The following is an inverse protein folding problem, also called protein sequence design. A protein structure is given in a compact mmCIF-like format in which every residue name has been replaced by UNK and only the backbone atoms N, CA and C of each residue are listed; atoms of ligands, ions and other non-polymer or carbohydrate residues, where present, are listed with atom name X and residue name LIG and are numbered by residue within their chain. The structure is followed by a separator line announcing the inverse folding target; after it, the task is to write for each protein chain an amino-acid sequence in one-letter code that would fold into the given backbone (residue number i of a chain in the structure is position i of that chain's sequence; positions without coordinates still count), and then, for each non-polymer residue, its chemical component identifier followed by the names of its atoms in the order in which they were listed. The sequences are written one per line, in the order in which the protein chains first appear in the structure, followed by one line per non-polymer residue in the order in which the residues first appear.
data_IF_353507021343
#
_entry.id   IF_353507021343
#
_cell.length_a   1.000
_cell.length_b   1.000
_cell.length_c   1.000
_cell.angle_alpha   90.00
_cell.angle_beta   90.00
_cell.angle_gamma   90.00
#
_symmetry.space_group_name_H-M   'P 1'
#
loop_
_entity.id
_entity.type
_entity.pdbx_description
1 polymer ?
2 non-polymer ?
3 water ?
#
# COMPACT_ATOMS: atom_id res chain seq x y z
N UNK A 3 4.71 25.25 7.64
CA UNK A 3 3.26 24.85 7.58
C UNK A 3 2.88 24.23 8.92
N UNK A 4 2.27 23.03 8.90
CA UNK A 4 2.19 22.12 10.07
C UNK A 4 3.56 21.45 10.26
N UNK A 5 4.38 22.04 11.13
CA UNK A 5 5.45 21.37 11.92
C UNK A 5 5.29 21.76 13.40
N UNK A 6 5.61 20.85 14.32
CA UNK A 6 5.36 21.01 15.77
C UNK A 6 3.88 20.87 16.14
N UNK A 7 3.10 20.19 15.29
CA UNK A 7 1.66 19.85 15.55
C UNK A 7 1.40 18.41 15.11
N UNK A 8 0.66 17.67 15.93
CA UNK A 8 -0.04 16.43 15.51
C UNK A 8 -1.52 16.73 15.37
N UNK A 9 -2.08 16.36 14.22
CA UNK A 9 -3.51 16.57 13.85
C UNK A 9 -4.15 15.18 13.67
N UNK A 10 -4.74 14.62 14.73
CA UNK A 10 -5.32 13.24 14.72
C UNK A 10 -6.85 13.33 14.79
N UNK A 11 -7.52 12.79 13.76
CA UNK A 11 -8.99 12.79 13.62
C UNK A 11 -9.49 14.16 13.22
N UNK A 12 -10.00 14.94 14.18
CA UNK A 12 -10.26 16.37 14.04
C UNK A 12 -9.30 17.21 14.87
N UNK A 13 -8.87 16.68 16.02
CA UNK A 13 -8.14 17.42 17.08
C UNK A 13 -6.80 17.93 16.54
N UNK A 14 -6.13 18.78 17.31
CA UNK A 14 -4.79 19.35 17.00
C UNK A 14 -4.06 19.62 18.32
N UNK A 15 -2.82 19.18 18.44
CA UNK A 15 -2.04 19.22 19.69
C UNK A 15 -0.69 19.88 19.42
N UNK A 16 -0.36 20.93 20.19
CA UNK A 16 1.03 21.40 20.41
C UNK A 16 1.88 20.19 20.77
N UNK A 17 2.85 19.84 19.92
CA UNK A 17 3.64 18.59 20.02
C UNK A 17 5.13 18.87 19.86
N UNK A 18 5.95 17.88 20.20
CA UNK A 18 7.42 17.98 20.32
C UNK A 18 7.93 16.54 20.42
N UNK A 19 9.14 16.28 19.96
CA UNK A 19 9.66 14.88 19.83
C UNK A 19 9.67 14.20 21.22
N UNK A 20 9.89 14.96 22.29
CA UNK A 20 9.97 14.41 23.68
C UNK A 20 8.58 13.91 24.10
N UNK A 21 7.50 14.45 23.52
CA UNK A 21 6.09 14.08 23.79
C UNK A 21 5.72 12.74 23.13
N UNK A 22 6.71 11.96 22.69
CA UNK A 22 6.47 10.66 22.00
C UNK A 22 7.33 9.56 22.62
N UNK A 23 6.72 8.41 22.85
CA UNK A 23 7.39 7.22 23.39
C UNK A 23 7.66 6.27 22.22
N UNK A 24 8.90 5.83 22.09
CA UNK A 24 9.35 4.91 21.02
C UNK A 24 9.08 3.46 21.46
N UNK A 25 8.19 2.76 20.76
CA UNK A 25 7.77 1.39 21.07
C UNK A 25 8.54 0.37 20.21
N UNK A 26 9.47 0.84 19.40
CA UNK A 26 10.36 -0.03 18.61
C UNK A 26 10.12 0.11 17.12
N UNK A 27 11.04 -0.44 16.31
CA UNK A 27 11.03 -0.36 14.83
C UNK A 27 9.96 -1.30 14.30
N UNK A 28 9.34 -0.97 13.16
CA UNK A 28 8.33 -1.83 12.48
C UNK A 28 8.98 -2.57 11.29
N UNK A 29 9.88 -1.89 10.57
CA UNK A 29 10.58 -2.43 9.38
C UNK A 29 11.46 -1.38 8.72
N UNK A 34 14.39 1.13 5.85
CA UNK A 34 14.00 2.53 6.10
C UNK A 34 13.37 2.71 7.48
N UNK A 35 13.99 3.54 8.33
CA UNK A 35 13.78 3.55 9.81
C UNK A 35 12.41 4.16 10.14
N UNK A 36 11.37 3.29 10.23
CA UNK A 36 9.99 3.68 10.66
C UNK A 36 9.68 3.08 12.04
N UNK A 37 9.40 3.96 13.01
CA UNK A 37 9.14 3.64 14.43
C UNK A 37 7.65 3.48 14.67
N UNK A 38 7.27 2.61 15.61
CA UNK A 38 5.95 2.64 16.27
C UNK A 38 6.07 3.47 17.55
N UNK A 39 5.33 4.56 17.66
CA UNK A 39 5.46 5.53 18.78
C UNK A 39 4.08 5.80 19.41
N UNK A 40 4.09 6.09 20.70
CA UNK A 40 2.90 6.53 21.46
C UNK A 40 3.03 8.02 21.74
N UNK A 41 2.04 8.80 21.32
CA UNK A 41 1.83 10.19 21.78
C UNK A 41 1.40 10.15 23.27
N UNK A 42 2.29 10.63 24.14
CA UNK A 42 2.08 10.63 25.61
C UNK A 42 0.79 11.38 25.94
N UNK A 43 0.56 12.53 25.29
CA UNK A 43 -0.48 13.50 25.69
C UNK A 43 -1.87 12.96 25.36
N UNK A 44 -2.00 11.84 24.61
CA UNK A 44 -3.31 11.19 24.32
C UNK A 44 -3.27 9.67 24.54
N UNK A 45 -2.17 9.00 24.25
CA UNK A 45 -2.11 7.53 24.17
C UNK A 45 -2.27 7.02 22.74
N UNK A 46 -2.61 7.91 21.80
CA UNK A 46 -2.54 7.65 20.34
C UNK A 46 -1.22 6.97 19.99
N UNK A 47 -1.30 5.83 19.32
CA UNK A 47 -0.14 5.08 18.79
C UNK A 47 -0.06 5.35 17.28
N UNK A 48 1.11 5.76 16.81
CA UNK A 48 1.35 6.28 15.44
C UNK A 48 2.64 5.69 14.90
N UNK A 49 2.83 5.79 13.59
CA UNK A 49 4.07 5.45 12.89
C UNK A 49 4.88 6.74 12.70
N UNK A 50 6.19 6.64 12.78
CA UNK A 50 7.12 7.79 12.77
C UNK A 50 8.32 7.42 11.92
N UNK A 51 8.46 8.08 10.77
CA UNK A 51 9.68 7.98 9.93
C UNK A 51 10.66 9.03 10.43
N UNK A 52 11.87 8.59 10.75
CA UNK A 52 12.99 9.47 11.10
C UNK A 52 13.86 9.67 9.84
N UNK A 53 14.07 10.91 9.43
CA UNK A 53 15.02 11.28 8.36
C UNK A 53 16.22 11.97 8.99
N UNK A 54 17.38 11.33 8.97
CA UNK A 54 18.62 11.85 9.58
C UNK A 54 19.25 12.85 8.61
N UNK A 55 19.35 14.11 9.02
CA UNK A 55 20.03 15.17 8.26
C UNK A 55 21.35 14.64 7.68
N UNK A 56 21.92 13.58 8.26
CA UNK A 56 23.26 13.03 7.89
C UNK A 56 23.11 11.77 7.02
N UNK A 57 21.89 11.41 6.65
CA UNK A 57 21.60 10.17 5.92
C UNK A 57 22.02 10.26 4.46
N UNK A 58 22.08 9.12 3.76
CA UNK A 58 22.11 9.04 2.28
C UNK A 58 21.24 10.16 1.74
N UNK A 59 21.82 11.04 0.92
CA UNK A 59 21.09 12.18 0.31
C UNK A 59 19.99 11.64 -0.62
N UNK A 60 20.15 10.39 -1.10
CA UNK A 60 19.20 9.72 -2.05
C UNK A 60 17.98 9.16 -1.28
N UNK A 61 18.19 8.48 -0.16
CA UNK A 61 17.10 8.09 0.78
C UNK A 61 16.28 9.34 1.11
N UNK A 62 16.95 10.45 1.43
CA UNK A 62 16.34 11.68 1.99
C UNK A 62 15.56 12.42 0.89
N UNK A 63 16.09 12.46 -0.33
CA UNK A 63 15.37 13.01 -1.52
C UNK A 63 14.10 12.20 -1.73
N UNK A 64 14.22 10.87 -1.65
CA UNK A 64 13.10 9.91 -1.85
C UNK A 64 12.02 10.13 -0.78
N UNK A 65 12.44 10.39 0.47
CA UNK A 65 11.54 10.59 1.65
C UNK A 65 10.81 11.93 1.51
N UNK A 66 11.51 12.96 1.05
CA UNK A 66 10.97 14.34 0.88
C UNK A 66 9.95 14.39 -0.27
N UNK A 67 10.21 13.65 -1.35
CA UNK A 67 9.32 13.58 -2.52
C UNK A 67 8.06 12.81 -2.12
N UNK A 68 8.25 11.68 -1.47
CA UNK A 68 7.18 10.80 -0.97
C UNK A 68 6.30 11.60 0.00
N UNK A 69 6.89 12.43 0.88
CA UNK A 69 6.13 13.25 1.88
C UNK A 69 5.32 14.34 1.16
N UNK A 70 5.94 15.01 0.19
CA UNK A 70 5.31 16.04 -0.68
C UNK A 70 3.97 15.52 -1.21
N UNK A 71 3.97 14.29 -1.71
CA UNK A 71 2.79 13.63 -2.34
C UNK A 71 1.74 13.35 -1.25
N UNK A 72 2.16 12.83 -0.11
CA UNK A 72 1.26 12.46 1.01
C UNK A 72 0.55 13.72 1.53
N UNK A 73 1.28 14.83 1.64
CA UNK A 73 0.73 16.11 2.17
C UNK A 73 -0.30 16.65 1.19
N UNK A 74 -0.08 16.45 -0.10
CA UNK A 74 -1.00 16.88 -1.19
C UNK A 74 -2.27 16.03 -1.17
N UNK A 75 -2.22 14.84 -0.55
CA UNK A 75 -3.24 13.76 -0.71
C UNK A 75 -4.12 13.66 0.54
N UNK A 76 -4.11 14.68 1.38
CA UNK A 76 -4.93 14.76 2.64
C UNK A 76 -6.37 14.30 2.37
N UNK A 77 -6.89 14.56 1.16
CA UNK A 77 -8.33 14.39 0.81
C UNK A 77 -8.61 12.97 0.31
N UNK A 78 -7.58 12.19 -0.04
CA UNK A 78 -7.74 10.80 -0.58
C UNK A 78 -7.73 9.79 0.55
N UNK A 79 -8.83 9.05 0.76
CA UNK A 79 -8.94 8.11 1.88
C UNK A 79 -8.15 6.81 1.68
N UNK A 80 -7.61 6.58 0.47
CA UNK A 80 -6.95 5.30 0.06
C UNK A 80 -5.42 5.46 0.13
N UNK A 81 -4.96 6.56 0.71
CA UNK A 81 -3.52 6.85 0.91
C UNK A 81 -3.28 7.18 2.37
N UNK A 82 -2.25 6.59 2.98
CA UNK A 82 -1.88 6.82 4.40
C UNK A 82 -1.64 8.32 4.58
N UNK A 83 -2.21 8.88 5.65
CA UNK A 83 -2.24 10.32 5.93
C UNK A 83 -1.05 10.69 6.81
N UNK A 84 -0.55 11.91 6.64
CA UNK A 84 0.43 12.56 7.54
C UNK A 84 -0.32 13.29 8.66
N UNK A 85 0.12 13.14 9.91
CA UNK A 85 -0.48 13.83 11.08
C UNK A 85 0.27 15.12 11.35
N UNK A 86 1.50 15.21 10.84
CA UNK A 86 2.40 16.36 11.03
C UNK A 86 3.85 15.92 11.13
N UNK A 87 4.73 16.88 11.41
CA UNK A 87 6.20 16.72 11.31
C UNK A 87 6.83 17.48 12.46
N UNK A 88 8.01 17.03 12.90
CA UNK A 88 8.90 17.76 13.83
C UNK A 88 10.27 17.90 13.20
N UNK A 89 10.79 19.11 13.20
CA UNK A 89 12.13 19.40 12.67
C UNK A 89 13.04 19.81 13.83
N UNK A 90 14.13 19.08 14.00
CA UNK A 90 15.24 19.41 14.91
C UNK A 90 16.46 19.73 14.07
N UNK A 91 17.59 20.01 14.72
CA UNK A 91 18.84 20.40 14.06
C UNK A 91 19.46 19.17 13.41
N UNK A 92 19.06 17.96 13.82
CA UNK A 92 19.72 16.69 13.41
C UNK A 92 18.74 15.75 12.70
N UNK A 93 17.44 15.97 12.82
CA UNK A 93 16.42 14.98 12.40
C UNK A 93 15.14 15.71 12.02
N UNK A 94 14.43 15.08 11.06
CA UNK A 94 12.99 15.29 10.80
C UNK A 94 12.25 14.01 11.19
N UNK A 95 11.20 14.15 11.98
CA UNK A 95 10.26 13.07 12.31
C UNK A 95 8.94 13.33 11.61
N UNK A 96 8.46 12.35 10.89
CA UNK A 96 7.23 12.41 10.08
C UNK A 96 6.22 11.49 10.71
N UNK A 97 5.21 12.05 11.35
CA UNK A 97 4.11 11.31 12.00
C UNK A 97 3.13 10.84 10.91
N UNK A 98 2.97 9.52 10.82
CA UNK A 98 2.06 8.85 9.87
C UNK A 98 0.99 8.05 10.64
N UNK A 99 -0.20 8.01 10.11
CA UNK A 99 -1.22 6.96 10.34
C UNK A 99 -0.53 5.60 10.50
N UNK A 100 -0.79 4.90 11.61
CA UNK A 100 -0.29 3.52 11.86
C UNK A 100 -1.30 2.53 11.29
N UNK A 101 -0.82 1.60 10.47
CA UNK A 101 -1.62 0.47 9.94
C UNK A 101 -1.06 -0.85 10.51
N UNK A 102 -1.86 -1.92 10.46
CA UNK A 102 -1.55 -3.22 11.08
C UNK A 102 -0.43 -3.95 10.37
N UNK A 103 -0.42 -3.98 9.03
CA UNK A 103 0.54 -4.79 8.25
C UNK A 103 0.46 -4.43 6.76
N UNK A 104 1.42 -4.90 5.99
CA UNK A 104 1.41 -4.84 4.52
C UNK A 104 1.00 -6.21 3.98
N UNK A 105 0.57 -6.25 2.71
CA UNK A 105 -0.09 -7.42 2.10
C UNK A 105 0.91 -8.58 2.00
N UNK A 106 2.19 -8.27 1.86
CA UNK A 106 3.29 -9.25 1.77
C UNK A 106 3.46 -9.98 3.12
N UNK A 107 3.57 -9.23 4.21
CA UNK A 107 3.66 -9.76 5.58
C UNK A 107 2.35 -10.50 5.89
N UNK A 108 1.24 -10.06 5.31
CA UNK A 108 -0.09 -10.65 5.56
C UNK A 108 -0.17 -12.01 4.84
N UNK A 109 0.36 -12.07 3.62
CA UNK A 109 0.49 -13.33 2.83
C UNK A 109 1.38 -14.32 3.58
N UNK A 110 2.56 -13.88 4.04
CA UNK A 110 3.53 -14.72 4.81
C UNK A 110 2.85 -15.35 6.02
N UNK A 111 2.05 -14.57 6.76
CA UNK A 111 1.27 -15.01 7.95
C UNK A 111 0.20 -16.03 7.54
N UNK A 112 -0.58 -15.71 6.50
CA UNK A 112 -1.65 -16.60 5.97
C UNK A 112 -1.04 -17.97 5.60
N UNK A 113 0.15 -17.95 4.98
CA UNK A 113 0.84 -19.15 4.43
C UNK A 113 -0.05 -19.84 3.39
N UNK A 114 -0.89 -19.08 2.69
CA UNK A 114 -1.71 -19.57 1.55
C UNK A 114 -2.45 -18.45 0.84
N UNK A 115 -3.29 -18.78 -0.18
CA UNK A 115 -4.20 -17.82 -0.80
C UNK A 115 -4.87 -16.83 0.17
N UNK A 116 -5.12 -15.61 -0.31
CA UNK A 116 -6.05 -14.62 0.31
C UNK A 116 -7.38 -14.61 -0.47
N UNK A 117 -8.55 -14.68 0.23
CA UNK A 117 -9.84 -14.82 -0.45
C UNK A 117 -10.12 -13.70 -1.46
N UNK A 118 -10.83 -14.02 -2.54
CA UNK A 118 -11.23 -13.07 -3.62
C UNK A 118 -11.99 -11.89 -2.98
N UNK A 119 -12.87 -12.19 -2.04
CA UNK A 119 -13.55 -11.23 -1.13
C UNK A 119 -12.60 -10.09 -0.75
N UNK A 120 -11.46 -10.43 -0.15
CA UNK A 120 -10.50 -9.47 0.43
C UNK A 120 -9.83 -8.69 -0.71
N UNK A 121 -9.44 -9.39 -1.78
CA UNK A 121 -8.63 -8.83 -2.89
C UNK A 121 -9.50 -7.90 -3.76
N UNK A 122 -10.82 -8.12 -3.80
CA UNK A 122 -11.77 -7.21 -4.45
C UNK A 122 -11.74 -5.83 -3.82
N UNK A 123 -11.92 -5.76 -2.51
CA UNK A 123 -11.94 -4.52 -1.70
C UNK A 123 -10.59 -3.81 -1.85
N UNK A 124 -9.52 -4.58 -1.98
CA UNK A 124 -8.14 -4.08 -2.06
C UNK A 124 -7.89 -3.48 -3.47
N UNK A 125 -8.39 -4.14 -4.51
CA UNK A 125 -8.30 -3.69 -5.91
C UNK A 125 -9.02 -2.34 -6.05
N UNK A 126 -10.19 -2.20 -5.44
CA UNK A 126 -10.98 -0.94 -5.44
C UNK A 126 -10.12 0.18 -4.86
N UNK A 127 -9.61 -0.01 -3.64
CA UNK A 127 -8.84 0.99 -2.88
C UNK A 127 -7.56 1.37 -3.65
N UNK A 128 -6.82 0.39 -4.18
CA UNK A 128 -5.50 0.64 -4.83
C UNK A 128 -5.71 1.35 -6.17
N UNK A 129 -6.62 0.85 -7.01
CA UNK A 129 -6.92 1.45 -8.34
C UNK A 129 -7.35 2.89 -8.12
N UNK A 130 -8.15 3.16 -7.10
CA UNK A 130 -8.71 4.51 -6.83
C UNK A 130 -7.59 5.44 -6.39
N UNK A 131 -6.67 4.94 -5.57
CA UNK A 131 -5.49 5.67 -5.07
C UNK A 131 -4.62 6.09 -6.24
N UNK A 132 -4.39 5.16 -7.17
CA UNK A 132 -3.50 5.35 -8.35
C UNK A 132 -4.16 6.30 -9.34
N UNK A 133 -5.49 6.24 -9.44
CA UNK A 133 -6.30 7.12 -10.30
C UNK A 133 -6.22 8.54 -9.73
N UNK A 134 -6.37 8.67 -8.42
CA UNK A 134 -6.25 9.95 -7.69
C UNK A 134 -4.83 10.51 -7.91
N UNK A 135 -3.81 9.64 -7.88
CA UNK A 135 -2.39 10.06 -8.04
C UNK A 135 -2.21 10.68 -9.44
N UNK A 136 -2.58 9.97 -10.50
CA UNK A 136 -2.43 10.45 -11.91
C UNK A 136 -3.32 11.68 -12.12
N UNK A 137 -4.62 11.53 -11.90
CA UNK A 137 -5.63 12.58 -12.17
C UNK A 137 -5.20 13.91 -11.53
N UNK A 138 -4.98 13.92 -10.21
CA UNK A 138 -5.04 15.15 -9.37
C UNK A 138 -3.64 15.63 -8.95
N UNK A 139 -2.59 14.91 -9.31
CA UNK A 139 -1.18 15.34 -9.05
C UNK A 139 -0.25 14.89 -10.19
N UNK A 140 -0.79 14.31 -11.26
CA UNK A 140 -0.01 13.71 -12.36
C UNK A 140 1.14 12.86 -11.85
N UNK A 141 0.96 12.17 -10.73
CA UNK A 141 1.92 11.16 -10.18
C UNK A 141 1.62 9.79 -10.82
N UNK A 142 2.64 9.16 -11.41
CA UNK A 142 2.71 7.68 -11.65
C UNK A 142 3.47 7.06 -10.46
N UNK A 143 3.14 5.81 -10.09
CA UNK A 143 3.66 5.14 -8.87
C UNK A 143 4.93 4.32 -9.19
N UNK A 144 4.84 3.42 -10.18
CA UNK A 144 6.01 2.68 -10.76
C UNK A 144 6.64 1.76 -9.69
N UNK A 145 5.85 1.32 -8.70
CA UNK A 145 6.29 0.38 -7.62
C UNK A 145 5.06 -0.16 -6.88
N UNK A 146 4.16 -0.85 -7.61
CA UNK A 146 2.91 -1.44 -7.06
C UNK A 146 3.19 -2.88 -6.65
N UNK A 147 3.24 -3.14 -5.35
CA UNK A 147 3.64 -4.44 -4.77
C UNK A 147 2.78 -4.74 -3.55
N UNK A 148 2.71 -6.01 -3.11
CA UNK A 148 2.02 -6.34 -1.86
C UNK A 148 2.61 -5.58 -0.65
N UNK A 149 3.92 -5.29 -0.66
CA UNK A 149 4.63 -4.61 0.46
C UNK A 149 4.19 -3.14 0.54
N UNK A 150 3.61 -2.58 -0.55
CA UNK A 150 3.14 -1.17 -0.62
C UNK A 150 1.65 -1.07 -0.33
N UNK A 151 0.97 -2.19 -0.14
CA UNK A 151 -0.47 -2.26 0.21
C UNK A 151 -0.60 -2.51 1.72
N UNK A 152 -1.30 -1.62 2.43
CA UNK A 152 -1.41 -1.61 3.91
C UNK A 152 -2.86 -1.88 4.29
N UNK A 153 -3.07 -2.71 5.32
CA UNK A 153 -4.38 -2.99 5.94
C UNK A 153 -4.31 -2.69 7.42
N UNK A 154 -5.46 -2.37 8.02
CA UNK A 154 -5.57 -2.09 9.47
C UNK A 154 -6.74 -2.88 10.02
N UNK A 155 -6.90 -2.89 11.34
CA UNK A 155 -7.81 -3.82 12.05
C UNK A 155 -9.24 -3.32 11.92
N UNK A 156 -9.42 -2.11 11.39
CA UNK A 156 -10.74 -1.48 11.15
C UNK A 156 -11.09 -1.62 9.66
N UNK A 157 -10.38 -2.48 8.94
CA UNK A 157 -10.75 -2.94 7.58
C UNK A 157 -10.32 -1.97 6.49
N UNK A 158 -9.66 -0.87 6.84
CA UNK A 158 -9.16 0.13 5.86
C UNK A 158 -8.01 -0.50 5.07
N UNK A 159 -8.00 -0.27 3.75
CA UNK A 159 -6.87 -0.62 2.84
C UNK A 159 -6.39 0.67 2.16
N UNK A 160 -5.08 0.94 2.23
CA UNK A 160 -4.48 2.20 1.77
C UNK A 160 -3.16 1.90 1.05
N UNK A 161 -2.78 2.78 0.15
CA UNK A 161 -1.53 2.72 -0.64
C UNK A 161 -0.43 3.38 0.16
N UNK A 162 0.70 2.71 0.29
CA UNK A 162 1.79 3.08 1.21
C UNK A 162 2.66 4.17 0.57
N UNK A 163 3.25 5.03 1.41
CA UNK A 163 3.79 6.37 1.11
C UNK A 163 5.20 6.24 0.51
N UNK A 164 5.68 5.00 0.38
CA UNK A 164 6.96 4.63 -0.27
C UNK A 164 6.84 4.84 -1.77
N UNK A 165 7.96 5.20 -2.41
CA UNK A 165 8.03 5.63 -3.82
C UNK A 165 6.66 5.99 -4.32
N UNK A 166 5.87 6.73 -3.53
CA UNK A 166 4.47 7.16 -3.87
C UNK A 166 4.57 8.29 -4.91
N UNK A 167 5.78 8.50 -5.48
CA UNK A 167 6.13 9.60 -6.43
C UNK A 167 7.04 9.12 -7.58
N UNK A 168 7.32 7.81 -7.67
CA UNK A 168 8.18 7.22 -8.73
C UNK A 168 9.66 7.36 -8.41
N UNK A 206 2.95 -0.91 -13.98
CA UNK A 206 1.86 -0.01 -13.48
C UNK A 206 0.63 -0.87 -13.20
N UNK A 207 -0.39 -0.74 -14.05
CA UNK A 207 -1.51 -1.70 -14.17
C UNK A 207 -0.96 -3.13 -14.12
N UNK A 208 0.14 -3.39 -14.84
CA UNK A 208 0.69 -4.75 -15.05
C UNK A 208 1.19 -5.33 -13.72
N UNK A 209 1.72 -4.50 -12.84
CA UNK A 209 2.24 -4.89 -11.51
C UNK A 209 1.07 -5.15 -10.55
N UNK A 210 -0.03 -4.40 -10.67
CA UNK A 210 -1.25 -4.65 -9.87
C UNK A 210 -1.74 -6.07 -10.20
N UNK A 211 -1.83 -6.40 -11.49
CA UNK A 211 -2.14 -7.77 -11.96
C UNK A 211 -1.29 -8.81 -11.25
N UNK A 212 0.03 -8.62 -11.24
CA UNK A 212 1.02 -9.60 -10.69
C UNK A 212 0.84 -9.67 -9.17
N UNK A 213 0.68 -8.53 -8.52
CA UNK A 213 0.40 -8.40 -7.08
C UNK A 213 -0.85 -9.22 -6.74
N UNK A 214 -1.88 -9.18 -7.61
CA UNK A 214 -3.21 -9.81 -7.34
C UNK A 214 -3.11 -11.31 -7.53
N UNK A 215 -2.33 -11.78 -8.50
CA UNK A 215 -2.15 -13.24 -8.75
C UNK A 215 -1.32 -13.83 -7.60
N UNK A 216 -0.28 -13.14 -7.19
CA UNK A 216 0.59 -13.55 -6.06
C UNK A 216 -0.28 -13.79 -4.80
N UNK A 217 -1.13 -12.83 -4.45
CA UNK A 217 -1.92 -12.89 -3.20
C UNK A 217 -3.08 -13.88 -3.36
N UNK A 218 -3.67 -14.00 -4.55
CA UNK A 218 -4.83 -14.89 -4.81
C UNK A 218 -4.41 -16.36 -4.65
N UNK A 219 -3.17 -16.68 -5.02
CA UNK A 219 -2.65 -18.05 -5.18
C UNK A 219 -1.66 -18.41 -4.06
N UNK A 220 -1.07 -17.40 -3.41
CA UNK A 220 -0.02 -17.52 -2.38
C UNK A 220 1.37 -17.68 -2.99
N UNK A 221 1.47 -17.67 -4.34
CA UNK A 221 2.74 -17.90 -5.09
C UNK A 221 3.04 -16.70 -6.00
N UNK A 222 4.24 -16.14 -5.89
CA UNK A 222 4.83 -15.20 -6.88
C UNK A 222 5.00 -15.93 -8.21
N UNK A 223 4.33 -15.49 -9.30
CA UNK A 223 4.47 -16.12 -10.61
C UNK A 223 5.93 -16.37 -11.05
N UNK A 224 6.87 -15.56 -10.58
CA UNK A 224 8.29 -15.57 -11.07
C UNK A 224 9.25 -15.94 -9.92
N UNK A 225 8.81 -16.78 -8.98
CA UNK A 225 9.58 -17.18 -7.76
C UNK A 225 10.75 -18.11 -8.13
N UNK A 226 10.75 -18.67 -9.36
CA UNK A 226 11.80 -19.61 -9.86
C UNK A 226 12.95 -18.83 -10.54
N UNK A 227 12.75 -17.55 -10.85
CA UNK A 227 13.75 -16.71 -11.55
C UNK A 227 14.84 -16.31 -10.58
N UNK A 228 16.10 -16.61 -10.91
CA UNK A 228 17.25 -16.43 -9.98
C UNK A 228 17.89 -15.04 -10.18
N UNK A 229 17.45 -14.26 -11.20
CA UNK A 229 17.90 -12.85 -11.47
C UNK A 229 16.74 -12.01 -11.99
N UNK A 230 16.85 -10.68 -11.87
CA UNK A 230 15.81 -9.70 -12.27
C UNK A 230 15.62 -9.73 -13.79
N UNK A 231 16.71 -9.89 -14.53
CA UNK A 231 16.70 -9.89 -16.00
C UNK A 231 15.98 -11.14 -16.49
N UNK A 232 16.07 -12.26 -15.75
CA UNK A 232 15.34 -13.51 -16.08
C UNK A 232 13.84 -13.25 -15.95
N UNK A 233 13.42 -12.50 -14.94
CA UNK A 233 12.00 -12.16 -14.71
C UNK A 233 11.48 -11.43 -15.96
N UNK A 234 12.15 -10.35 -16.33
CA UNK A 234 11.78 -9.51 -17.49
C UNK A 234 11.73 -10.37 -18.74
N UNK A 235 12.71 -11.23 -18.93
CA UNK A 235 12.74 -12.24 -20.00
C UNK A 235 11.44 -13.05 -19.99
N UNK A 236 10.99 -13.49 -18.80
CA UNK A 236 9.74 -14.30 -18.70
C UNK A 236 8.56 -13.41 -19.08
N UNK A 237 8.53 -12.18 -18.57
CA UNK A 237 7.42 -11.23 -18.83
C UNK A 237 7.23 -11.11 -20.35
N UNK A 238 8.32 -10.89 -21.10
CA UNK A 238 8.28 -10.61 -22.56
C UNK A 238 8.01 -11.89 -23.35
N UNK A 239 8.63 -13.01 -22.97
CA UNK A 239 8.67 -14.25 -23.81
C UNK A 239 7.46 -15.16 -23.50
N UNK A 240 6.95 -15.20 -22.27
CA UNK A 240 6.00 -16.26 -21.84
C UNK A 240 4.57 -15.70 -21.82
N UNK A 241 3.56 -16.58 -21.81
CA UNK A 241 2.14 -16.19 -21.65
C UNK A 241 2.02 -15.43 -20.32
N UNK A 242 1.09 -14.47 -20.19
CA UNK A 242 0.92 -13.78 -18.92
C UNK A 242 0.51 -14.75 -17.81
N UNK A 243 0.98 -14.54 -16.56
CA UNK A 243 0.64 -15.44 -15.46
C UNK A 243 -0.79 -15.21 -14.96
N UNK A 244 -1.79 -15.72 -15.69
CA UNK A 244 -3.24 -15.57 -15.37
C UNK A 244 -3.60 -16.44 -14.13
N UNK A 245 -4.64 -16.02 -13.39
CA UNK A 245 -5.33 -16.83 -12.34
C UNK A 245 -5.62 -18.22 -12.91
N UNK A 246 -5.47 -19.30 -12.13
CA UNK A 246 -5.97 -20.61 -12.54
C UNK A 246 -7.51 -20.67 -12.47
N UNK A 247 -8.11 -21.66 -13.14
CA UNK A 247 -9.57 -21.79 -13.25
C UNK A 247 -10.16 -22.78 -12.23
N UNK A 248 -9.33 -23.35 -11.36
CA UNK A 248 -9.70 -24.49 -10.48
C UNK A 248 -9.66 -24.06 -9.00
N UNK A 249 -9.85 -22.76 -8.71
CA UNK A 249 -9.83 -22.20 -7.33
C UNK A 249 -11.13 -21.41 -7.05
N UNK A 250 -12.13 -21.52 -7.92
CA UNK A 250 -13.46 -20.92 -7.71
C UNK A 250 -13.46 -19.40 -7.77
N UNK A 251 -12.51 -18.79 -8.50
CA UNK A 251 -12.48 -17.31 -8.73
C UNK A 251 -13.58 -16.92 -9.72
N UNK A 252 -14.32 -15.86 -9.41
CA UNK A 252 -15.37 -15.26 -10.28
C UNK A 252 -14.76 -14.96 -11.65
N UNK A 253 -15.57 -15.04 -12.71
CA UNK A 253 -15.19 -14.63 -14.06
C UNK A 253 -14.75 -13.19 -14.07
N UNK A 254 -15.43 -12.35 -13.30
CA UNK A 254 -15.06 -10.92 -13.13
C UNK A 254 -13.59 -10.81 -12.72
N UNK A 255 -13.16 -11.54 -11.67
CA UNK A 255 -11.78 -11.48 -11.11
C UNK A 255 -10.76 -11.93 -12.16
N UNK A 256 -11.04 -13.04 -12.83
CA UNK A 256 -10.20 -13.58 -13.93
C UNK A 256 -10.12 -12.57 -15.09
N UNK A 257 -11.23 -11.92 -15.43
CA UNK A 257 -11.28 -10.88 -16.50
C UNK A 257 -10.39 -9.70 -16.09
N UNK A 258 -10.52 -9.20 -14.85
CA UNK A 258 -9.77 -8.01 -14.35
C UNK A 258 -8.27 -8.25 -14.45
N UNK A 259 -7.82 -9.43 -14.05
CA UNK A 259 -6.37 -9.82 -14.07
C UNK A 259 -5.91 -9.98 -15.53
N UNK A 260 -6.65 -10.76 -16.32
CA UNK A 260 -6.38 -10.96 -17.77
C UNK A 260 -6.18 -9.59 -18.43
N UNK A 261 -7.06 -8.65 -18.14
CA UNK A 261 -7.01 -7.25 -18.63
C UNK A 261 -5.70 -6.61 -18.18
N UNK A 262 -5.42 -6.62 -16.87
CA UNK A 262 -4.23 -6.01 -16.25
C UNK A 262 -2.95 -6.57 -16.88
N UNK A 263 -2.95 -7.86 -17.23
CA UNK A 263 -1.77 -8.58 -17.81
C UNK A 263 -1.92 -8.72 -19.35
N UNK A 264 -2.41 -7.69 -20.04
CA UNK A 264 -2.31 -7.55 -21.52
C UNK A 264 -0.85 -7.29 -21.88
N UNK A 265 -0.24 -8.22 -22.60
CA UNK A 265 1.22 -8.23 -22.88
C UNK A 265 1.62 -7.02 -23.74
N UNK A 266 0.73 -6.53 -24.62
CA UNK A 266 0.99 -5.32 -25.44
C UNK A 266 0.68 -4.07 -24.59
N UNK A 267 1.69 -3.24 -24.33
CA UNK A 267 1.58 -1.92 -23.66
C UNK A 267 0.37 -1.14 -24.22
N UNK A 268 0.15 -1.20 -25.53
CA UNK A 268 -0.77 -0.30 -26.28
C UNK A 268 -2.22 -0.76 -26.10
N UNK A 269 -2.43 -2.03 -25.71
CA UNK A 269 -3.76 -2.65 -25.59
C UNK A 269 -4.14 -2.82 -24.10
N UNK A 270 -3.24 -2.44 -23.18
CA UNK A 270 -3.53 -2.42 -21.72
C UNK A 270 -4.40 -1.20 -21.42
N UNK A 271 -5.46 -1.36 -20.57
CA UNK A 271 -6.35 -0.26 -20.23
C UNK A 271 -5.77 0.68 -19.17
N UNK A 272 -6.00 1.99 -19.33
CA UNK A 272 -5.78 3.02 -18.28
C UNK A 272 -6.76 2.79 -17.12
N UNK A 273 -6.62 3.56 -16.04
CA UNK A 273 -7.43 3.45 -14.80
C UNK A 273 -8.89 3.80 -15.12
N UNK A 274 -9.11 4.90 -15.84
CA UNK A 274 -10.47 5.35 -16.29
C UNK A 274 -11.33 4.12 -16.63
N UNK A 275 -10.73 3.12 -17.25
CA UNK A 275 -11.40 1.98 -17.92
C UNK A 275 -11.42 0.76 -16.96
N UNK A 276 -10.40 0.64 -16.11
CA UNK A 276 -10.32 -0.43 -15.06
C UNK A 276 -11.39 -0.17 -13.97
N UNK A 277 -11.63 1.10 -13.64
CA UNK A 277 -12.63 1.55 -12.64
C UNK A 277 -14.05 1.23 -13.11
N UNK A 278 -14.21 0.94 -14.41
CA UNK A 278 -15.51 0.66 -15.06
C UNK A 278 -15.69 -0.86 -15.22
N UNK A 279 -14.62 -1.63 -15.01
CA UNK A 279 -14.65 -3.11 -15.01
C UNK A 279 -15.63 -3.61 -13.95
N UNK A 280 -16.45 -4.61 -14.29
CA UNK A 280 -17.54 -5.14 -13.44
C UNK A 280 -17.00 -5.61 -12.08
N UNK A 281 -15.76 -6.14 -12.04
CA UNK A 281 -15.05 -6.62 -10.81
C UNK A 281 -15.00 -5.50 -9.76
N UNK A 282 -14.53 -4.33 -10.16
CA UNK A 282 -14.47 -3.11 -9.32
C UNK A 282 -15.89 -2.75 -8.85
N UNK A 283 -16.83 -2.65 -9.80
CA UNK A 283 -18.23 -2.20 -9.55
C UNK A 283 -18.85 -3.08 -8.47
N UNK A 284 -18.74 -4.40 -8.66
CA UNK A 284 -19.17 -5.46 -7.72
C UNK A 284 -18.72 -5.11 -6.30
N UNK A 285 -17.44 -4.79 -6.10
CA UNK A 285 -16.78 -4.73 -4.77
C UNK A 285 -16.75 -3.30 -4.24
N UNK A 286 -17.15 -2.33 -5.06
CA UNK A 286 -17.47 -0.95 -4.59
C UNK A 286 -18.65 -1.05 -3.61
N UNK A 287 -19.73 -1.71 -4.06
CA UNK A 287 -21.06 -1.70 -3.39
C UNK A 287 -21.11 -2.81 -2.33
N UNK A 288 -20.60 -4.01 -2.64
CA UNK A 288 -20.71 -5.20 -1.76
C UNK A 288 -20.11 -4.88 -0.40
N UNK A 289 -20.89 -5.02 0.65
CA UNK A 289 -20.39 -5.03 2.04
C UNK A 289 -19.53 -6.29 2.21
N UNK A 290 -18.26 -6.09 2.60
CA UNK A 290 -17.31 -7.19 2.99
C UNK A 290 -16.73 -6.85 4.35
N UNK A 291 -16.83 -7.76 5.32
CA UNK A 291 -16.25 -7.55 6.66
C UNK A 291 -14.75 -7.86 6.61
N UNK A 292 -13.98 -6.89 6.12
CA UNK A 292 -12.48 -6.96 6.03
C UNK A 292 -11.90 -6.91 7.45
N UNK A 293 -12.54 -6.16 8.34
CA UNK A 293 -12.01 -5.85 9.69
C UNK A 293 -11.93 -7.14 10.51
N UNK A 294 -13.00 -7.94 10.46
CA UNK A 294 -13.14 -9.24 11.19
C UNK A 294 -12.12 -10.23 10.64
N UNK A 295 -12.06 -10.36 9.31
CA UNK A 295 -11.18 -11.34 8.64
C UNK A 295 -9.72 -11.03 9.00
N UNK A 296 -9.35 -9.76 9.01
CA UNK A 296 -8.00 -9.26 9.34
C UNK A 296 -7.64 -9.66 10.78
N UNK A 297 -8.54 -9.39 11.72
CA UNK A 297 -8.35 -9.69 13.17
C UNK A 297 -8.11 -11.19 13.34
N UNK A 298 -8.97 -12.02 12.75
CA UNK A 298 -8.85 -13.50 12.78
C UNK A 298 -7.43 -13.90 12.40
N UNK A 299 -6.91 -13.36 11.30
CA UNK A 299 -5.62 -13.79 10.69
C UNK A 299 -4.46 -13.38 11.61
N UNK A 300 -4.47 -12.13 12.09
CA UNK A 300 -3.35 -11.54 12.86
C UNK A 300 -3.30 -12.20 14.25
N UNK A 301 -4.47 -12.58 14.78
CA UNK A 301 -4.63 -13.26 16.10
C UNK A 301 -4.08 -14.70 16.03
N UNK A 302 -4.36 -15.41 14.92
CA UNK A 302 -4.16 -16.87 14.77
C UNK A 302 -2.80 -17.16 14.10
N UNK A 303 -1.90 -16.19 14.08
CA UNK A 303 -0.55 -16.28 13.45
C UNK A 303 0.36 -15.29 14.16
N UNK A 304 1.68 -15.35 13.90
CA UNK A 304 2.67 -14.37 14.40
C UNK A 304 3.52 -13.82 13.23
N UNK A 305 4.39 -12.83 13.53
CA UNK A 305 5.22 -12.06 12.55
C UNK A 305 4.87 -12.44 11.11
X LIG B 1 3.80 -4.70 10.01
X LIG B 1 2.93 -2.37 9.58
X LIG B 1 3.88 -3.35 9.36
X LIG B 1 5.06 -1.87 8.08
X LIG B 1 3.12 -1.13 9.01
X LIG B 1 6.72 -0.57 6.60
X LIG B 1 5.95 0.46 6.10
X LIG B 1 6.54 1.51 5.41
X LIG B 1 7.91 1.55 5.20
X LIG B 1 4.80 4.55 7.33
X LIG B 1 4.06 4.26 6.09
X LIG B 1 3.31 4.43 7.37
X LIG B 1 2.72 3.24 7.98
X LIG B 1 3.19 1.95 8.04
X LIG B 1 1.55 3.24 8.63
X LIG B 1 1.23 2.02 9.14
X LIG B 1 2.24 1.25 8.78
X LIG B 1 2.21 -0.08 9.21
X LIG B 1 4.19 -0.87 8.25
X LIG B 1 4.97 -3.11 8.60
X LIG B 1 6.22 -1.63 7.39
X LIG B 1 8.09 -0.53 6.42
X LIG B 1 8.68 0.51 5.74
X LIG B 1 8.58 2.64 4.40
X LIG B 1 8.06 3.98 4.67
X LIG B 1 7.69 5.03 4.88
#
# INVERSE_FOLDING_TARGET
SMKQTGYLTIGGQRYQAEINDLENLGEMGSGTCGQVWKMRFRKTGHVIAVKQMRRSGNKEENKRILMDLDVVLKSHDCPYIVQCFGTFITNTDVFIAMELMGTCAEKLKKRMQGPIPERILGKMTVAIVKALYYLKEKHGVIHRDVKPSNILLDERGQIKLCDFGISGRLVDSKAKTRSAGCAAYMAPERIDPPDPTKPDYDIRADVWSLGISLVELATGQFPYKNCKTDFEVLTKVLQEEPPLLPGHMGFSGDFQSFVKDCLTKDHRKRPKYNKLLEHSFIKRYETLEVDVASWFKDVMAKTESPR
IHH C3 C5 C6 C8 C10 C12 C13 C14 C15 C28 C29 C27 C24 C23 N25 N26 C22 N21 N9 N7 N11 C17 C16 C18 C19 N20
#
